data_IF_981628101300
#
_entry.id   IF_981628101300
#
_cell.length_a   1.000
_cell.length_b   1.000
_cell.length_c   1.000
_cell.angle_alpha   90.00
_cell.angle_beta   90.00
_cell.angle_gamma   90.00
#
_symmetry.space_group_name_H-M   'P 1'
#
loop_
_entity.id
_entity.type
_entity.pdbx_description
1 polymer ?
#
# COMPACT_ATOMS: atom_id res chain seq x y z
N UNK A 1 -65.54 -14.66 -31.48
CA UNK A 1 -64.02 -14.37 -32.49
C UNK A 1 -63.08 -13.08 -32.03
N UNK A 2 -62.37 -13.15 -31.55
CA UNK A 2 -60.65 -12.47 -31.82
C UNK A 2 -60.78 -11.56 -31.59
N UNK A 3 -60.30 -10.94 -30.63
CA UNK A 3 -58.79 -10.89 -29.87
C UNK A 3 -58.13 -10.45 -29.01
N UNK A 4 -57.05 -10.97 -27.96
CA UNK A 4 -56.13 -10.78 -27.33
C UNK A 4 -55.61 -9.78 -27.19
N UNK A 5 -55.51 -8.91 -26.31
CA UNK A 5 -54.26 -7.90 -25.76
C UNK A 5 -54.33 -8.12 -24.04
N UNK A 6 -53.60 -8.83 -23.42
CA UNK A 6 -52.39 -8.74 -22.68
C UNK A 6 -51.55 -8.23 -22.67
N UNK A 7 -50.83 -7.04 -22.00
CA UNK A 7 -49.18 -7.11 -22.23
C UNK A 7 -49.21 -5.45 -21.06
N UNK A 8 -49.86 -5.42 -20.03
CA UNK A 8 -48.60 -5.48 -18.32
C UNK A 8 -47.36 -4.64 -19.11
N UNK A 9 -47.27 -3.37 -18.64
CA UNK A 9 -46.35 -2.74 -18.86
C UNK A 9 -45.62 -2.66 -17.06
N UNK A 10 -44.97 -3.86 -16.66
CA UNK A 10 -44.10 -3.74 -15.60
C UNK A 10 -43.10 -2.81 -15.53
N UNK A 11 -43.15 -1.49 -15.32
CA UNK A 11 -42.07 -0.49 -15.08
C UNK A 11 -41.02 -1.46 -13.88
N UNK A 12 -40.39 -1.80 -14.69
CA UNK A 12 -39.15 -2.43 -13.91
C UNK A 12 -38.20 -1.10 -13.00
N UNK A 13 -38.77 -0.68 -12.03
CA UNK A 13 -37.44 -0.05 -11.33
C UNK A 13 -36.13 -0.65 -10.98
N UNK A 14 -35.01 -0.78 -11.60
CA UNK A 14 -33.94 -0.92 -11.41
C UNK A 14 -33.46 -0.52 -10.53
N UNK A 15 -33.37 -1.13 -9.50
CA UNK A 15 -32.67 -0.42 -8.24
C UNK A 15 -31.11 -0.25 -8.24
N UNK A 16 -30.93 0.71 -9.09
CA UNK A 16 -29.02 0.54 -8.94
C UNK A 16 -28.57 0.74 -7.50
N UNK A 17 -28.34 -0.54 -7.35
CA UNK A 17 -27.75 -0.17 -5.92
C UNK A 17 -25.84 -0.22 -5.95
N UNK A 18 -26.07 1.15 -6.27
CA UNK A 18 -24.76 2.30 -5.94
C UNK A 18 -24.45 1.69 -4.67
N UNK A 19 -23.08 0.98 -4.83
CA UNK A 19 -22.40 0.60 -3.38
C UNK A 19 -21.90 2.12 -2.98
N UNK A 20 -22.32 2.69 -2.24
CA UNK A 20 -21.50 4.10 -2.05
C UNK A 20 -20.18 3.44 -1.42
N UNK A 21 -19.51 3.89 -2.23
CA UNK A 21 -17.80 3.44 -1.52
C UNK A 21 -17.72 4.61 -0.39
N UNK A 22 -17.21 3.91 0.63
CA UNK A 22 -16.88 4.61 1.90
C UNK A 22 -16.30 6.01 1.50
N UNK A 23 -16.52 7.14 1.72
CA UNK A 23 -15.41 8.37 1.33
C UNK A 23 -14.12 8.21 2.10
N UNK A 24 -14.19 7.18 2.95
CA UNK A 24 -12.81 6.93 3.91
C UNK A 24 -12.11 5.72 3.21
N UNK A 25 -12.55 5.31 2.20
CA UNK A 25 -11.83 3.77 1.20
C UNK A 25 -11.01 4.30 0.16
N UNK A 26 -9.86 4.30 0.52
CA UNK A 26 -8.89 4.91 -0.89
C UNK A 26 -8.35 3.56 -1.48
N UNK A 27 -8.27 3.54 -2.83
CA UNK A 27 -8.06 2.51 -3.93
C UNK A 27 -6.50 3.19 -4.30
N UNK A 28 -5.59 2.33 -4.48
CA UNK A 28 -4.28 2.33 -5.09
C UNK A 28 -3.79 1.36 -5.94
N UNK A 29 -3.97 1.85 -7.30
CA UNK A 29 -3.66 0.92 -8.21
C UNK A 29 -2.52 1.01 -9.17
N UNK A 30 -1.74 0.38 -9.92
CA UNK A 30 -0.86 0.36 -10.74
C UNK A 30 -1.85 0.31 -12.49
N UNK A 31 -1.26 2.10 -12.89
CA UNK A 31 -2.18 2.07 -13.83
C UNK A 31 -2.09 1.47 -15.31
N UNK A 32 -0.82 0.76 -15.30
CA UNK A 32 -0.63 0.02 -16.65
C UNK A 32 -0.82 -1.48 -16.00
N UNK A 33 -1.54 -2.15 -15.21
CA UNK A 33 -1.72 -3.18 -15.08
C UNK A 33 -3.18 -3.53 -14.30
N UNK A 34 -4.08 -4.32 -14.91
CA UNK A 34 -5.07 -4.67 -14.15
C UNK A 34 -5.35 -5.51 -13.16
N UNK A 35 -6.05 -5.45 -11.78
CA UNK A 35 -5.73 -6.64 -10.41
C UNK A 35 -4.40 -5.57 -9.95
N UNK A 36 -3.92 -4.83 -9.85
CA UNK A 36 -2.68 -4.44 -9.10
C UNK A 36 -3.14 -3.62 -8.16
N UNK A 37 -4.29 -3.82 -7.42
CA UNK A 37 -4.93 -2.43 -6.08
C UNK A 37 -4.89 -2.83 -4.86
N UNK A 38 -4.10 -2.54 -4.21
CA UNK A 38 -4.04 -2.31 -2.83
C UNK A 38 -5.26 -1.27 -2.09
N UNK A 39 -6.10 -1.85 -1.27
CA UNK A 39 -6.94 -1.03 -0.68
C UNK A 39 -7.08 -0.77 0.93
N UNK A 40 -7.47 0.69 1.32
CA UNK A 40 -7.12 0.76 2.80
C UNK A 40 -8.65 2.07 3.35
N UNK A 41 -9.18 2.05 4.71
CA UNK A 41 -9.88 2.65 4.93
C UNK A 41 -9.13 4.01 5.65
N UNK A 42 -8.32 5.09 5.89
CA UNK A 42 -7.96 5.81 6.35
C UNK A 42 -8.62 7.62 6.37
N UNK A 43 -9.13 6.98 7.53
CA UNK A 43 -9.91 8.13 8.19
C UNK A 43 -9.55 9.50 8.11
N UNK A 44 -8.18 10.01 8.21
CA UNK A 44 -7.71 10.88 8.65
C UNK A 44 -6.70 11.36 7.40
N UNK A 45 -6.96 10.91 6.09
CA UNK A 45 -6.56 11.53 4.69
C UNK A 45 -7.60 12.17 3.93
N UNK A 46 -7.49 13.16 3.46
CA UNK A 46 -8.50 13.91 2.42
C UNK A 46 -8.21 13.46 0.74
N UNK A 47 -6.72 13.33 0.52
CA UNK A 47 -6.40 12.68 -0.97
C UNK A 47 -4.79 12.35 -1.02
N UNK A 48 -4.48 11.87 -1.87
CA UNK A 48 -3.82 11.11 -2.27
C UNK A 48 -2.99 11.89 -3.91
N UNK A 49 -2.30 12.77 -3.94
CA UNK A 49 -1.37 13.10 -5.10
C UNK A 49 -0.77 11.78 -5.52
N UNK A 50 -0.44 11.50 -6.94
CA UNK A 50 -0.08 10.99 -7.89
C UNK A 50 0.64 11.14 -9.09
N UNK A 51 2.22 10.58 -8.98
CA UNK A 51 2.97 10.41 -9.82
C UNK A 51 3.97 9.28 -10.67
N UNK A 52 4.37 9.73 -11.81
CA UNK A 52 5.33 9.00 -12.36
C UNK A 52 6.19 8.85 -11.92
N UNK A 53 7.57 7.92 -11.99
CA UNK A 53 8.59 8.23 -11.36
C UNK A 53 9.60 6.81 -12.63
N UNK A 54 9.91 7.48 -13.53
CA UNK A 54 10.20 5.91 -15.06
C UNK A 54 8.88 5.34 -15.18
N UNK A 55 9.43 4.17 -14.61
CA UNK A 55 8.16 3.42 -14.45
C UNK A 55 7.88 2.72 -13.37
N UNK A 56 7.83 3.66 -12.08
CA UNK A 56 7.00 3.33 -10.72
C UNK A 56 6.01 4.50 -10.89
N UNK A 57 4.96 3.89 -9.88
CA UNK A 57 4.01 5.32 -9.98
C UNK A 57 3.80 5.10 -8.45
N UNK A 58 3.72 6.20 -8.00
CA UNK A 58 3.94 6.59 -6.59
C UNK A 58 2.65 7.23 -6.02
N UNK A 59 1.98 7.13 -5.18
CA UNK A 59 0.64 8.07 -4.56
C UNK A 59 1.46 8.54 -2.71
N UNK A 60 0.84 9.53 -2.41
CA UNK A 60 1.50 10.59 -1.46
C UNK A 60 0.18 10.97 -0.75
N UNK A 61 -0.06 11.51 0.38
CA UNK A 61 -0.98 12.27 1.26
C UNK A 61 -0.34 12.19 2.89
N UNK A 62 -0.83 13.22 3.13
CA UNK A 62 -0.49 13.78 4.54
C UNK A 62 -1.72 13.68 4.93
N UNK A 63 -1.69 12.86 6.85
CA UNK A 63 -2.95 13.25 7.39
C UNK A 63 -3.46 14.63 7.93
N UNK A 64 -4.52 14.52 8.54
CA UNK A 64 -5.04 15.67 9.33
C UNK A 64 -3.43 15.62 10.70
N UNK A 65 -3.16 14.68 10.98
CA UNK A 65 -2.25 14.28 12.23
C UNK A 65 -1.02 14.61 11.86
N UNK A 66 -0.82 15.13 10.33
CA UNK A 66 0.72 15.12 9.80
C UNK A 66 1.42 13.67 9.71
N UNK A 67 0.75 12.68 9.69
CA UNK A 67 1.51 10.91 9.21
C UNK A 67 1.16 11.57 7.77
N UNK A 68 2.60 11.03 7.34
CA UNK A 68 2.84 11.18 5.92
C UNK A 68 2.38 9.67 5.16
N UNK A 69 1.81 9.32 4.51
CA UNK A 69 1.04 8.16 3.57
C UNK A 69 2.18 8.44 2.18
N UNK A 70 2.50 6.54 1.99
CA UNK A 70 2.77 6.90 0.66
C UNK A 70 3.24 5.64 0.18
N UNK A 71 2.37 5.16 -1.30
CA UNK A 71 2.41 3.73 -1.46
C UNK A 71 3.21 4.68 -3.12
N UNK A 72 4.04 3.57 -3.26
CA UNK A 72 5.34 2.87 -4.07
C UNK A 72 4.97 1.98 -4.73
N UNK A 73 4.42 1.82 -5.86
CA UNK A 73 4.34 0.51 -7.07
C UNK A 73 5.92 0.72 -7.92
N UNK A 74 6.92 -0.15 -7.74
CA UNK A 74 8.10 -0.56 -7.85
C UNK A 74 8.47 -1.56 -9.06
N UNK A 75 8.63 -1.21 -10.14
CA UNK A 75 8.54 -2.36 -11.11
C UNK A 75 10.23 -2.71 -11.63
N UNK A 76 10.34 -4.15 -11.33
CA UNK A 76 11.84 -4.32 -11.11
C UNK A 76 12.25 -4.66 -12.78
N UNK A 77 13.63 -4.01 -13.40
CA UNK A 77 13.91 -4.47 -14.04
C UNK A 77 14.22 -5.71 -14.21
N UNK A 78 14.77 -6.41 -15.50
CA UNK A 78 15.10 -7.86 -15.48
C UNK A 78 16.26 -8.44 -14.82
N UNK A 79 17.22 -7.03 -14.62
CA UNK A 79 18.46 -7.93 -13.69
C UNK A 79 17.63 -8.38 -11.83
N UNK A 80 17.25 -7.30 -11.46
CA UNK A 80 16.67 -7.06 -10.51
C UNK A 80 15.41 -8.81 -10.20
N UNK A 81 14.89 -8.65 -11.27
CA UNK A 81 13.85 -10.13 -11.73
C UNK A 81 15.14 -11.11 -11.53
N UNK A 82 15.86 -11.12 -11.97
CA UNK A 82 16.89 -12.40 -12.38
C UNK A 82 17.50 -12.40 -10.75
N UNK A 83 17.69 -11.27 -9.89
CA UNK A 83 18.69 -11.55 -8.65
C UNK A 83 17.55 -11.84 -7.87
N UNK A 84 16.56 -11.41 -7.66
CA UNK A 84 15.61 -11.50 -6.30
C UNK A 84 14.30 -12.54 -6.46
N UNK A 85 13.79 -12.81 -7.53
CA UNK A 85 12.62 -13.59 -7.64
C UNK A 85 13.15 -15.08 -8.50
N UNK A 86 13.39 -15.06 -9.38
CA UNK A 86 13.95 -16.48 -10.41
C UNK A 86 14.97 -17.28 -9.59
N UNK A 87 15.79 -17.09 -8.58
CA UNK A 87 17.06 -17.80 -8.15
C UNK A 87 15.88 -18.32 -6.68
N UNK A 88 14.18 -17.94 -6.77
CA UNK A 88 13.46 -18.71 -5.92
C UNK A 88 12.69 -19.21 -6.56
N UNK A 89 12.79 -19.81 -7.95
CA UNK A 89 11.73 -20.41 -8.89
C UNK A 89 10.32 -19.40 -8.92
N UNK A 90 10.72 -18.37 -8.98
CA UNK A 90 9.63 -16.94 -9.88
C UNK A 90 8.67 -17.04 -8.16
N UNK A 91 9.07 -17.85 -7.18
CA UNK A 91 7.86 -17.21 -6.09
C UNK A 91 7.47 -15.94 -6.13
N UNK A 92 6.07 -15.76 -6.14
CA UNK A 92 5.91 -14.12 -5.37
C UNK A 92 5.10 -14.15 -3.65
N UNK A 93 6.06 -13.58 -3.14
CA UNK A 93 5.58 -13.32 -1.55
C UNK A 93 5.82 -12.20 -1.19
N UNK A 94 5.12 -11.59 0.11
CA UNK A 94 5.64 -10.45 0.75
C UNK A 94 7.33 -10.38 1.62
N UNK A 95 7.61 -11.30 1.19
CA UNK A 95 8.97 -11.67 2.25
C UNK A 95 10.39 -10.91 1.06
N UNK A 96 9.88 -11.14 -0.18
CA UNK A 96 10.73 -10.72 -1.29
C UNK A 96 11.09 -9.32 -1.67
N UNK A 97 9.87 -8.38 -1.40
CA UNK A 97 9.99 -6.67 -1.45
C UNK A 97 10.51 -6.51 0.05
N UNK A 98 10.27 -7.07 1.16
CA UNK A 98 10.67 -6.65 2.19
C UNK A 98 11.84 -7.15 2.49
N UNK A 99 12.79 -8.27 2.16
CA UNK A 99 14.31 -8.31 2.01
C UNK A 99 15.14 -7.53 1.34
N UNK A 100 14.08 -7.09 0.24
CA UNK A 100 14.59 -6.27 -0.68
C UNK A 100 14.88 -4.80 -0.25
N UNK A 101 13.91 -3.91 0.20
CA UNK A 101 14.01 -2.67 0.84
C UNK A 101 14.57 -2.74 2.46
N UNK A 102 14.54 -3.78 2.97
CA UNK A 102 15.37 -3.39 4.03
C UNK A 102 16.90 -3.89 4.40
N UNK A 103 17.07 -4.52 2.97
CA UNK A 103 18.42 -4.71 3.23
C UNK A 103 19.66 -3.82 2.35
N UNK A 104 18.37 -3.02 1.47
CA UNK A 104 19.30 -1.38 0.48
C UNK A 104 18.68 -0.09 1.52
N UNK A 105 18.38 -0.41 2.29
CA UNK A 105 17.47 1.03 2.55
C UNK A 105 19.16 2.09 2.68
N UNK A 106 18.91 3.27 2.02
CA UNK A 106 20.47 3.84 2.31
C UNK A 106 20.30 4.61 3.80
N UNK A 107 19.09 4.52 4.40
CA UNK A 107 18.90 5.21 5.87
C UNK A 107 19.47 4.31 7.05
N UNK A 108 19.86 2.71 6.59
CA UNK A 108 20.00 1.99 7.50
C UNK A 108 21.13 1.85 8.47
N UNK A 109 22.24 2.73 8.32
CA UNK A 109 22.48 3.39 9.57
C UNK A 109 22.18 3.75 10.39
N UNK A 110 21.24 4.77 10.26
CA UNK A 110 20.48 5.52 11.51
C UNK A 110 19.59 4.63 12.21
N UNK A 111 18.85 3.26 11.32
CA UNK A 111 17.82 3.19 11.91
C UNK A 111 18.08 2.02 12.97
N UNK A 112 17.24 2.79 14.17
CA UNK A 112 16.84 1.63 15.78
C UNK A 112 15.61 1.73 15.99
N UNK A 113 15.22 1.08 16.77
CA UNK A 113 14.50 0.41 17.87
C UNK A 113 13.38 -0.38 16.27
N UNK A 114 14.03 -1.08 15.46
CA UNK A 114 13.51 -2.13 14.33
C UNK A 114 12.98 -3.24 14.77
N UNK A 115 11.60 -3.75 14.22
CA UNK A 115 11.06 -4.61 14.28
C UNK A 115 9.93 -4.76 13.30
N UNK A 116 10.50 -6.10 12.81
CA UNK A 116 9.13 -6.46 11.98
C UNK A 116 8.06 -7.96 11.81
N UNK A 117 7.03 -7.42 11.58
CA UNK A 117 6.28 -8.46 11.85
C UNK A 117 5.24 -9.07 10.36
N UNK A 118 4.47 -9.88 10.60
CA UNK A 118 3.74 -10.60 9.53
C UNK A 118 4.73 -11.66 8.90
N UNK A 119 3.89 -12.69 8.16
CA UNK A 119 5.23 -13.45 7.68
C UNK A 119 5.28 -13.95 6.23
N UNK A 120 6.62 -14.52 5.49
CA UNK A 120 6.70 -13.69 4.24
C UNK A 120 5.50 -14.54 3.23
N UNK A 121 4.51 -15.06 3.83
CA UNK A 121 3.31 -15.54 3.19
C UNK A 121 1.95 -15.58 3.04
N UNK A 122 1.81 -14.46 4.14
CA UNK A 122 1.35 -13.36 4.05
C UNK A 122 1.01 -12.37 3.16
N UNK A 123 -0.48 -11.58 2.81
CA UNK A 123 -0.29 -10.37 1.97
C UNK A 123 0.88 -9.44 1.67
N UNK A 124 1.07 -9.06 3.44
CA UNK A 124 1.52 -8.31 3.66
C UNK A 124 3.08 -8.92 4.48
N UNK A 125 3.87 -8.16 4.71
CA UNK A 125 4.85 -8.21 5.52
C UNK A 125 5.45 -6.86 5.82
N UNK A 126 5.87 -6.77 7.10
CA UNK A 126 5.89 -5.82 7.89
C UNK A 126 7.14 -4.88 8.27
N UNK A 127 7.53 -3.47 8.86
CA UNK A 127 8.53 -3.44 9.52
C UNK A 127 8.33 -2.05 10.04
N UNK A 128 8.83 -1.77 11.10
CA UNK A 128 9.32 -0.31 11.54
C UNK A 128 10.49 0.08 12.29
N UNK A 129 11.03 1.50 12.11
CA UNK A 129 12.03 1.90 12.63
C UNK A 129 12.05 3.01 13.34
N UNK A 130 12.73 3.70 13.82
CA UNK A 130 12.92 5.06 14.21
C UNK A 130 14.58 5.52 13.87
N UNK A 131 14.34 7.12 13.25
CA UNK A 131 15.53 7.31 13.38
C UNK A 131 15.38 8.81 14.03
N UNK A 132 16.66 8.80 15.04
CA UNK A 132 16.72 9.99 16.28
C UNK A 132 17.73 10.45 16.19
N UNK A 133 18.49 10.47 14.99
CA UNK A 133 19.39 11.26 14.69
C UNK A 133 20.27 11.25 13.14
N UNK A 134 20.28 11.87 12.06
CA UNK A 134 20.90 11.87 11.58
C UNK A 134 22.22 12.95 10.74
N UNK A 135 23.15 12.33 10.41
CA UNK A 135 24.35 13.69 10.17
C UNK A 135 24.58 14.41 10.92
N UNK A 136 24.58 14.02 12.66
CA UNK A 136 24.71 14.31 13.70
C UNK A 136 23.53 15.50 14.34
N UNK A 137 22.62 15.84 13.68
CA UNK A 137 21.48 15.97 14.15
C UNK A 137 20.31 15.78 14.53
N UNK A 138 20.18 16.15 16.00
CA UNK A 138 19.27 14.98 16.67
C UNK A 138 17.80 15.49 15.78
N UNK A 139 17.29 14.57 15.68
CA UNK A 139 15.70 14.27 14.82
C UNK A 139 14.66 12.97 15.70
N UNK A 140 13.78 13.22 15.82
CA UNK A 140 12.67 12.26 15.85
C UNK A 140 11.69 11.44 14.81
N UNK A 141 12.10 11.07 13.95
CA UNK A 141 11.03 10.54 13.24
C UNK A 141 10.44 9.00 13.00
N UNK A 142 9.64 8.56 13.32
CA UNK A 142 9.16 7.50 13.30
C UNK A 142 9.14 6.80 11.82
N UNK A 143 9.38 5.50 11.43
CA UNK A 143 8.92 4.61 10.14
C UNK A 143 8.09 3.49 9.87
N UNK A 144 7.34 3.68 9.46
CA UNK A 144 6.26 2.54 9.01
C UNK A 144 6.30 1.47 8.41
N UNK A 145 6.56 0.41 7.48
CA UNK A 145 6.27 -0.21 6.13
C UNK A 145 5.64 -1.31 6.13
N UNK A 146 4.35 -1.71 5.31
CA UNK A 146 4.32 -2.52 4.64
C UNK A 146 4.55 -3.25 3.21
N UNK A 147 4.91 -4.16 3.25
CA UNK A 147 5.62 -4.79 1.93
C UNK A 147 4.84 -5.84 1.54
N UNK A 148 4.74 -5.67 -0.12
CA UNK A 148 4.15 -6.95 -0.76
C UNK A 148 4.53 -6.65 -2.52
N UNK A 149 3.82 -7.73 -3.31
CA UNK A 149 4.10 -7.52 -4.66
C UNK A 149 3.37 -8.40 -4.77
N UNK A 150 2.61 -7.96 -5.97
CA UNK A 150 1.18 -8.69 -6.68
C UNK A 150 2.05 -9.50 -7.92
N UNK A 151 3.09 -9.74 -8.80
CA UNK A 151 3.47 -10.49 -9.87
C UNK A 151 5.59 -10.18 -9.42
N UNK A 152 6.14 -11.50 -10.13
CA UNK A 152 7.41 -11.37 -10.50
C UNK A 152 8.26 -10.08 -10.63
N UNK A 153 7.47 -8.91 -10.77
CA UNK A 153 8.16 -7.64 -11.59
C UNK A 153 7.72 -6.81 -10.56
N UNK A 154 6.76 -6.77 -10.25
CA UNK A 154 6.00 -5.22 -9.39
C UNK A 154 5.63 -5.80 -7.77
N UNK A 155 6.71 -4.83 -7.11
CA UNK A 155 6.34 -4.69 -5.38
C UNK A 155 5.92 -3.31 -5.23
N UNK A 156 5.45 -3.72 -4.52
CA UNK A 156 4.47 -2.67 -3.37
C UNK A 156 5.39 -2.07 -2.04
N UNK A 157 5.50 -0.95 -1.66
CA UNK A 157 5.58 -0.49 -0.57
C UNK A 157 4.75 0.57 0.11
N UNK A 158 4.17 0.41 0.79
CA UNK A 158 3.31 1.14 2.00
C UNK A 158 4.26 1.56 2.82
N UNK A 159 4.22 3.50 2.66
CA UNK A 159 5.18 3.89 3.99
C UNK A 159 4.42 4.81 4.20
N UNK A 160 4.59 4.96 6.01
CA UNK A 160 4.40 5.75 6.81
C UNK A 160 5.41 6.24 7.78
N UNK A 161 5.60 7.48 7.51
CA UNK A 161 6.42 8.61 8.17
C UNK A 161 5.94 9.54 9.26
N UNK A 162 6.43 9.83 10.59
CA UNK A 162 5.93 11.09 11.42
C UNK A 162 7.53 11.65 12.02
N UNK A 163 7.43 12.90 11.72
CA UNK A 163 8.38 13.63 12.73
C UNK A 163 7.87 13.94 14.04
N UNK A 164 8.27 13.92 15.27
CA UNK A 164 8.21 13.92 16.27
C UNK A 164 7.05 13.03 16.99
N UNK A 165 6.79 12.16 16.62
CA UNK A 165 6.13 10.88 16.83
C UNK A 165 5.70 10.81 18.68
N UNK A 166 5.00 10.96 18.80
CA UNK A 166 4.24 10.03 20.03
C UNK A 166 3.75 8.45 19.84
N UNK A 167 3.82 8.01 21.50
CA UNK A 167 3.09 6.35 21.48
C UNK A 167 2.11 6.57 20.80
N UNK A 168 1.17 7.57 20.61
CA UNK A 168 -0.06 7.33 19.77
C UNK A 168 -0.24 7.37 18.41
N UNK A 169 0.66 8.20 18.13
CA UNK A 169 1.08 7.72 16.66
C UNK A 169 1.62 6.63 16.03
N UNK A 170 2.59 6.07 16.99
CA UNK A 170 3.29 4.90 16.55
C UNK A 170 2.15 3.25 16.33
N UNK A 171 0.78 3.84 17.45
CA UNK A 171 -0.25 2.82 17.07
C UNK A 171 -1.49 3.36 16.51
N UNK A 172 -1.30 4.35 16.09
CA UNK A 172 -2.05 5.16 14.87
C UNK A 172 -1.54 4.79 13.49
N UNK A 173 -0.34 4.48 13.20
CA UNK A 173 0.44 4.09 12.18
C UNK A 173 0.37 2.53 12.04
N UNK A 174 0.66 1.81 13.39
CA UNK A 174 0.45 0.19 13.05
C UNK A 174 -0.99 0.15 12.67
N UNK A 175 -2.17 0.50 13.14
CA UNK A 175 -3.27 0.16 12.91
C UNK A 175 -3.70 0.67 11.12
N UNK A 176 -3.06 1.58 10.71
CA UNK A 176 -3.22 1.82 9.35
C UNK A 176 -2.35 0.86 8.78
N UNK A 177 -1.44 0.33 8.99
CA UNK A 177 -0.54 -0.40 8.43
C UNK A 177 -1.33 -1.46 7.87
N UNK A 178 -1.86 -2.19 8.94
CA UNK A 178 -2.73 -3.30 9.04
C UNK A 178 -3.98 -3.49 8.62
N UNK A 179 -4.78 -2.33 8.22
CA UNK A 179 -5.83 -2.36 7.54
C UNK A 179 -5.60 -1.91 6.07
N UNK A 180 -4.12 -2.43 5.22
CA UNK A 180 -3.96 -2.54 4.04
C UNK A 180 -4.39 -3.67 3.50
N UNK A 181 -5.12 -4.27 2.21
CA UNK A 181 -5.31 -5.32 1.47
C UNK A 181 -5.43 -5.29 0.16
N UNK A 182 -4.62 -6.50 -0.43
CA UNK A 182 -5.21 -6.86 -2.01
C UNK A 182 -6.37 -6.76 -2.31
N UNK A 183 -6.70 -5.66 -3.36
CA UNK A 183 -7.98 -6.47 -3.95
C UNK A 183 -7.98 -7.58 -4.83
N UNK A 184 -8.86 -8.45 -4.16
CA UNK A 184 -9.19 -9.61 -4.80
C UNK A 184 -9.64 -9.71 -6.16
#
# INVERSE_FOLDING_TARGET
MKHLKYILTIFAFGILSFSTIDPNDFEFSYPKRNKTTITSKLDNFKNFDKEWRGTDYYYYGISTDSIICSVLYYKLNKDEQKQYVDIFGGMTNAGIPFAYFSENSNLKKYETNVENWGKMTDDFMFRQNDITEYEGIKIRQKHMYAYTMFDKDLFVIVHLSKTNYSSFDSTTMRTILDNFKKKN
#
